data_IF_452892816345
#
_entry.id   IF_452892816345
#
_cell.length_a   1.000
_cell.length_b   1.000
_cell.length_c   1.000
_cell.angle_alpha   90.00
_cell.angle_beta   90.00
_cell.angle_gamma   90.00
#
_symmetry.space_group_name_H-M   'P 1'
#
loop_
_entity.id
_entity.type
_entity.pdbx_description
1 polymer ?
#
# COMPACT_ATOMS: atom_id res chain seq x y z
N UNK A 1 55.45 -14.87 5.27
CA UNK A 1 56.20 -14.15 5.51
C UNK A 1 55.30 -13.41 6.96
N UNK A 2 55.30 -12.83 8.41
CA UNK A 2 54.75 -11.97 8.88
C UNK A 2 54.42 -10.59 8.32
N UNK A 3 53.62 -9.44 8.28
CA UNK A 3 54.08 -8.91 9.23
C UNK A 3 52.60 -7.88 9.69
N UNK A 4 52.52 -7.26 11.00
CA UNK A 4 51.67 -6.82 11.94
C UNK A 4 51.65 -5.53 11.83
N UNK A 5 50.56 -4.89 12.01
CA UNK A 5 50.03 -3.12 12.95
C UNK A 5 50.44 -1.70 12.14
N UNK A 6 49.20 -1.25 12.65
CA UNK A 6 49.22 -0.04 13.11
C UNK A 6 50.12 1.34 12.02
N UNK A 7 49.12 2.31 11.67
CA UNK A 7 48.87 3.77 12.89
C UNK A 7 48.46 4.83 12.07
N UNK A 8 47.39 5.22 11.96
CA UNK A 8 47.30 7.08 12.12
C UNK A 8 48.22 7.94 11.39
N UNK A 9 47.94 8.28 10.36
CA UNK A 9 48.08 10.14 10.70
C UNK A 9 47.29 10.58 9.85
N UNK A 10 46.63 12.11 10.08
CA UNK A 10 46.08 13.05 9.71
C UNK A 10 47.45 13.65 8.14
N UNK A 11 46.96 13.87 6.88
CA UNK A 11 47.51 14.86 6.92
C UNK A 11 46.13 16.09 5.33
N UNK A 12 45.51 17.09 6.04
CA UNK A 12 44.87 17.66 5.79
C UNK A 12 45.45 18.33 4.41
N UNK A 13 44.99 18.65 2.87
CA UNK A 13 45.24 19.45 2.07
C UNK A 13 43.98 20.13 1.29
N UNK A 14 43.98 21.23 1.76
CA UNK A 14 42.84 22.20 1.76
C UNK A 14 43.23 22.82 -0.10
N UNK A 15 41.67 22.05 -0.86
CA UNK A 15 41.55 22.37 -2.10
C UNK A 15 40.10 23.58 -2.24
N UNK A 16 40.52 24.74 -2.58
CA UNK A 16 39.76 25.65 -2.46
C UNK A 16 38.26 25.49 -3.67
N UNK A 17 36.81 25.72 -2.79
CA UNK A 17 35.95 25.60 -3.89
C UNK A 17 35.21 27.04 -3.40
N UNK A 18 35.14 28.06 -4.82
CA UNK A 18 34.98 29.68 -4.38
C UNK A 18 33.58 30.25 -4.59
N UNK A 19 32.30 29.31 -3.70
CA UNK A 19 30.91 29.65 -3.97
C UNK A 19 30.63 29.91 -2.08
N UNK A 20 30.90 30.60 -1.64
CA UNK A 20 30.23 31.00 -0.37
C UNK A 20 29.10 31.55 -0.43
N UNK A 21 28.12 30.68 0.81
CA UNK A 21 26.91 31.22 0.49
C UNK A 21 26.93 31.52 2.90
N UNK A 22 26.44 32.20 2.89
CA UNK A 22 26.35 32.93 4.34
C UNK A 22 25.33 32.28 5.16
N UNK A 23 25.70 31.07 6.25
CA UNK A 23 24.44 30.79 7.08
C UNK A 23 24.75 31.57 8.32
N UNK A 24 23.28 32.54 8.53
CA UNK A 24 23.27 33.40 9.52
C UNK A 24 22.95 32.94 11.09
N UNK A 25 23.32 31.86 11.25
CA UNK A 25 23.04 30.87 12.69
C UNK A 25 24.64 31.20 13.09
N UNK A 26 25.67 32.04 13.85
CA UNK A 26 26.81 31.46 14.62
C UNK A 26 26.95 32.64 15.56
N UNK A 27 27.07 32.32 16.85
CA UNK A 27 27.30 32.84 17.90
C UNK A 27 26.11 32.96 19.25
N UNK A 28 26.14 32.56 20.38
CA UNK A 28 27.48 32.07 21.38
C UNK A 28 27.73 31.24 21.93
N UNK A 29 29.05 31.38 22.90
CA UNK A 29 29.36 30.16 23.79
C UNK A 29 29.29 30.74 25.05
N UNK A 30 28.48 30.22 26.60
CA UNK A 30 29.09 30.51 27.31
C UNK A 30 29.27 29.39 28.34
N UNK A 31 30.40 28.77 29.07
CA UNK A 31 30.99 28.52 29.72
C UNK A 31 30.43 27.96 30.84
N UNK A 32 30.82 26.99 31.59
CA UNK A 32 30.57 25.99 32.96
C UNK A 32 31.03 26.87 34.30
N UNK A 33 30.30 26.88 35.12
CA UNK A 33 30.79 26.98 36.28
C UNK A 33 29.71 25.49 37.28
N UNK A 34 30.55 24.66 37.84
CA UNK A 34 30.38 23.85 38.68
C UNK A 34 30.31 24.28 40.39
N UNK A 35 29.35 23.93 40.98
CA UNK A 35 29.00 23.78 42.71
C UNK A 35 28.22 22.82 43.18
N UNK A 36 28.21 21.79 44.60
CA UNK A 36 28.34 21.04 44.87
C UNK A 36 26.23 21.46 45.87
N UNK A 37 25.68 20.14 45.86
CA UNK A 37 24.76 20.01 47.13
C UNK A 37 24.44 21.37 47.84
N UNK A 38 22.98 21.22 47.23
CA UNK A 38 21.80 21.41 48.69
C UNK A 38 20.47 20.58 48.40
N UNK A 39 20.04 20.20 49.83
CA UNK A 39 18.59 19.37 49.65
C UNK A 39 17.49 20.58 49.78
N UNK A 40 16.46 19.46 49.65
CA UNK A 40 14.98 20.11 48.75
C UNK A 40 14.32 21.07 49.64
N UNK A 41 13.58 21.85 48.75
CA UNK A 41 12.55 22.82 48.97
C UNK A 41 11.63 22.47 48.59
N UNK A 42 10.50 22.16 49.50
CA UNK A 42 8.85 22.18 48.55
C UNK A 42 8.16 23.36 48.53
N UNK A 43 7.76 23.71 47.43
CA UNK A 43 6.63 24.65 47.56
C UNK A 43 5.64 24.23 46.30
N UNK A 44 4.49 23.76 46.94
CA UNK A 44 3.62 23.71 46.34
C UNK A 44 2.92 24.96 45.51
N UNK A 45 3.13 25.08 44.17
CA UNK A 45 1.33 25.79 43.56
C UNK A 45 1.21 24.97 42.15
N UNK A 46 0.41 25.17 41.71
CA UNK A 46 -0.74 25.16 40.37
C UNK A 46 -0.31 23.56 39.39
N UNK A 47 -1.22 23.08 39.11
CA UNK A 47 -1.38 22.72 37.76
C UNK A 47 -1.43 23.80 36.91
N UNK A 48 -0.82 23.60 35.98
CA UNK A 48 -0.96 24.23 34.41
C UNK A 48 -0.77 23.26 33.69
N UNK A 49 -2.30 22.37 33.07
CA UNK A 49 -2.60 22.12 31.57
C UNK A 49 -1.50 22.34 30.39
N UNK A 50 -0.49 21.38 30.30
CA UNK A 50 0.31 21.39 29.16
C UNK A 50 1.05 19.84 28.66
N UNK A 51 0.22 18.78 28.59
CA UNK A 51 0.70 17.64 27.87
C UNK A 51 -0.49 16.89 27.51
N UNK A 52 -1.29 17.36 26.57
CA UNK A 52 -1.90 16.23 25.68
C UNK A 52 -2.42 16.83 23.87
N UNK A 53 -1.44 17.54 23.54
CA UNK A 53 -1.19 17.13 22.05
C UNK A 53 -0.24 16.83 21.31
N UNK A 54 0.98 15.90 21.89
CA UNK A 54 1.75 14.83 21.29
C UNK A 54 1.46 13.54 21.12
N UNK A 55 0.06 13.19 21.81
CA UNK A 55 0.22 11.89 21.94
C UNK A 55 -0.50 11.41 21.10
N UNK A 56 -1.70 11.90 20.56
CA UNK A 56 -2.62 11.92 19.59
C UNK A 56 -1.91 11.49 18.21
N UNK A 57 -0.93 12.57 17.89
CA UNK A 57 -0.49 12.45 16.82
C UNK A 57 0.58 11.49 16.26
N UNK A 58 1.43 11.17 17.34
CA UNK A 58 2.28 9.84 17.67
C UNK A 58 1.47 8.40 17.57
N UNK A 59 -0.28 8.50 17.70
CA UNK A 59 -0.77 7.75 17.62
C UNK A 59 -1.68 7.54 16.08
N UNK A 60 -1.52 8.53 15.45
CA UNK A 60 -2.37 8.96 14.26
C UNK A 60 -1.22 8.11 13.35
N UNK A 61 0.04 8.43 13.17
CA UNK A 61 1.07 7.84 12.63
C UNK A 61 1.24 6.42 12.84
N UNK A 62 1.41 6.03 13.92
CA UNK A 62 1.44 4.80 14.40
C UNK A 62 0.26 3.54 13.93
N UNK A 63 -1.18 4.04 13.49
CA UNK A 63 -2.31 3.69 13.29
C UNK A 63 -2.22 3.94 10.97
N UNK A 64 -1.48 4.55 10.67
CA UNK A 64 -1.08 5.09 9.26
C UNK A 64 -0.13 3.96 8.64
N UNK A 65 1.11 3.77 9.84
CA UNK A 65 2.48 2.49 9.55
C UNK A 65 1.47 1.07 9.08
N UNK A 66 0.47 0.98 10.54
CA UNK A 66 0.01 -0.03 10.57
C UNK A 66 -1.27 -0.10 8.79
N UNK A 67 -1.62 0.58 8.38
CA UNK A 67 -2.38 0.36 7.45
C UNK A 67 -1.63 0.55 6.00
N UNK A 68 -0.09 1.22 6.24
CA UNK A 68 0.65 0.86 4.99
C UNK A 68 1.30 -0.23 5.31
N UNK A 69 1.23 -1.37 5.94
CA UNK A 69 1.78 -2.59 6.23
C UNK A 69 0.72 -3.49 5.37
N UNK A 70 -0.51 -3.57 5.78
CA UNK A 70 -1.93 -3.82 5.07
C UNK A 70 -1.99 -3.58 3.58
N UNK A 71 -1.22 -2.75 3.12
CA UNK A 71 -1.79 -2.31 1.84
C UNK A 71 -0.50 -2.68 0.46
N UNK A 72 0.88 -2.74 1.45
CA UNK A 72 1.93 -3.45 0.99
C UNK A 72 1.66 -5.12 1.06
N UNK A 73 0.96 -5.67 2.28
CA UNK A 73 0.67 -7.13 2.11
C UNK A 73 -0.34 -7.34 0.66
N UNK A 74 -1.32 -6.97 0.77
CA UNK A 74 -2.47 -6.44 -0.24
C UNK A 74 -1.84 -6.67 -1.49
N UNK A 75 -0.55 -5.54 -1.93
CA UNK A 75 0.06 -5.01 -3.12
C UNK A 75 0.94 -7.02 -3.45
N UNK A 76 0.99 -7.35 -2.31
CA UNK A 76 1.96 -8.73 -2.53
C UNK A 76 1.60 -9.78 -2.62
N UNK A 77 -0.14 -9.82 -1.86
CA UNK A 77 -1.52 -10.59 -2.33
C UNK A 77 -1.85 -10.62 -3.50
N UNK A 78 -1.69 -9.50 -4.46
CA UNK A 78 -2.13 -9.19 -5.83
C UNK A 78 -1.01 -9.87 -6.44
N UNK A 79 -0.06 -9.65 -6.57
CA UNK A 79 0.83 -10.27 -6.78
C UNK A 79 1.18 -11.87 -7.17
N UNK A 80 1.25 -12.48 -5.76
CA UNK A 80 0.34 -13.73 -5.82
C UNK A 80 -0.37 -14.45 -6.91
N UNK A 81 -1.66 -13.88 -6.59
CA UNK A 81 -2.70 -14.55 -7.50
C UNK A 81 -2.44 -14.32 -9.17
N UNK A 82 -1.87 -13.05 -9.45
CA UNK A 82 -1.30 -13.27 -10.95
C UNK A 82 -0.34 -14.08 -11.06
N UNK A 83 0.53 -14.75 -10.08
CA UNK A 83 1.34 -15.38 -10.33
C UNK A 83 0.96 -17.12 -10.73
N UNK A 84 -0.28 -17.26 -9.37
CA UNK A 84 -1.01 -18.28 -9.74
C UNK A 84 -1.74 -18.64 -10.93
N UNK A 85 -2.54 -17.63 -11.68
CA UNK A 85 -3.16 -17.39 -12.54
C UNK A 85 -2.14 -18.33 -13.56
N UNK A 86 -0.66 -17.13 -13.81
CA UNK A 86 0.45 -17.72 -14.93
C UNK A 86 0.35 -19.18 -14.77
N UNK A 87 0.98 -20.04 -13.82
CA UNK A 87 1.29 -21.14 -13.66
C UNK A 87 -0.10 -21.65 -13.95
N UNK A 88 -1.49 -21.62 -13.73
CA UNK A 88 -2.62 -22.35 -14.24
C UNK A 88 -2.59 -22.30 -15.55
N UNK A 89 -2.02 -21.28 -16.52
CA UNK A 89 -2.07 -21.17 -17.84
C UNK A 89 -1.37 -22.48 -18.45
N UNK A 90 -0.10 -21.99 -18.01
CA UNK A 90 1.55 -22.75 -18.11
C UNK A 90 0.76 -24.09 -18.28
N UNK A 91 0.62 -24.80 -16.76
CA UNK A 91 0.05 -26.59 -16.37
C UNK A 91 -0.68 -26.66 -17.68
N UNK A 92 -2.28 -25.97 -18.35
CA UNK A 92 -2.92 -26.53 -19.19
C UNK A 92 -2.45 -26.27 -20.40
N UNK A 93 -0.74 -26.03 -20.75
CA UNK A 93 0.16 -25.99 -22.02
C UNK A 93 1.16 -26.57 -22.02
N UNK A 94 1.81 -27.52 -20.96
CA UNK A 94 2.60 -27.36 -20.69
C UNK A 94 2.69 -29.23 -21.26
N UNK A 95 3.70 -29.91 -21.75
CA UNK A 95 3.98 -31.21 -22.18
C UNK A 95 5.28 -32.19 -21.37
N UNK A 96 5.61 -31.06 -20.98
CA UNK A 96 6.99 -32.00 -20.46
C UNK A 96 6.58 -32.56 -19.20
N UNK A 97 6.28 -33.54 -18.35
CA UNK A 97 6.59 -34.17 -17.26
C UNK A 97 7.49 -33.24 -16.04
N UNK A 98 8.29 -33.45 -16.32
CA UNK A 98 9.34 -32.65 -15.65
C UNK A 98 9.23 -31.32 -15.53
N UNK A 99 9.10 -30.39 -16.13
CA UNK A 99 8.69 -29.13 -16.20
C UNK A 99 7.28 -29.37 -15.63
N UNK A 100 5.98 -30.01 -16.17
CA UNK A 100 4.78 -30.08 -14.75
C UNK A 100 4.69 -30.06 -13.45
N UNK A 101 5.99 -30.79 -13.24
CA UNK A 101 6.25 -31.36 -11.67
C UNK A 101 6.65 -29.84 -11.19
N UNK A 102 7.86 -29.16 -11.73
CA UNK A 102 8.05 -27.99 -11.26
C UNK A 102 7.01 -26.64 -11.26
N UNK A 103 6.13 -26.74 -12.19
CA UNK A 103 5.23 -25.77 -12.15
C UNK A 103 4.40 -26.01 -11.11
N UNK A 104 4.20 -27.30 -10.88
CA UNK A 104 2.64 -28.19 -9.86
C UNK A 104 3.87 -28.09 -8.26
N UNK A 105 4.87 -27.55 -8.23
CA UNK A 105 5.22 -27.72 -6.77
C UNK A 105 5.38 -25.85 -7.02
N UNK A 106 5.73 -24.72 -7.62
CA UNK A 106 5.94 -23.69 -7.33
C UNK A 106 4.26 -23.32 -7.28
N UNK A 107 3.22 -23.84 -8.12
CA UNK A 107 1.93 -23.14 -7.67
C UNK A 107 1.17 -23.64 -6.29
N UNK A 108 1.51 -25.15 -5.67
CA UNK A 108 1.56 -25.52 -4.61
C UNK A 108 1.85 -24.39 -3.39
N UNK A 109 3.33 -24.09 -3.61
CA UNK A 109 4.26 -23.35 -2.76
C UNK A 109 3.12 -21.65 -2.86
N UNK A 110 3.04 -21.09 -4.60
CA UNK A 110 1.77 -19.91 -4.00
C UNK A 110 0.75 -20.04 -3.45
N UNK A 111 0.40 -21.22 -3.61
CA UNK A 111 -0.95 -21.21 -2.75
C UNK A 111 -0.90 -21.13 -1.43
N UNK A 112 -0.05 -21.84 -0.70
CA UNK A 112 0.32 -21.71 0.67
C UNK A 112 0.50 -20.46 1.31
N UNK A 113 1.70 -19.55 0.32
CA UNK A 113 1.80 -18.23 0.74
C UNK A 113 0.41 -17.29 0.54
N UNK A 114 -0.44 -17.81 -0.29
CA UNK A 114 -1.44 -16.45 -0.43
C UNK A 114 -2.58 -16.93 0.51
N UNK A 115 -2.56 -18.37 1.21
CA UNK A 115 -3.22 -18.98 2.36
C UNK A 115 -2.81 -17.77 3.60
N UNK A 116 -1.34 -18.27 3.51
CA UNK A 116 -0.80 -17.25 5.10
C UNK A 116 -0.89 -15.72 5.24
N UNK A 117 -0.86 -15.40 4.11
CA UNK A 117 -0.97 -13.82 3.45
C UNK A 117 -2.67 -13.29 3.85
N UNK A 118 -3.47 -14.11 3.41
CA UNK A 118 -5.24 -13.93 4.21
C UNK A 118 -5.70 -13.91 5.13
N UNK A 119 -4.88 -14.83 5.93
CA UNK A 119 -5.28 -14.84 7.59
C UNK A 119 -3.80 -13.70 7.68
N UNK A 120 -3.39 -13.44 7.76
CA UNK A 120 -2.81 -12.31 8.35
C UNK A 120 -3.41 -10.75 7.83
N UNK A 121 -3.22 -10.45 6.32
CA UNK A 121 -4.74 -9.45 6.31
C UNK A 121 -6.19 -9.40 6.68
N UNK A 122 -6.64 -10.73 7.05
CA UNK A 122 -8.06 -11.11 7.76
C UNK A 122 -7.96 -10.10 9.16
N UNK A 123 -6.80 -10.83 9.88
CA UNK A 123 -6.31 -10.44 11.22
C UNK A 123 -6.16 -9.12 11.42
N UNK A 124 -5.38 -8.58 10.45
CA UNK A 124 -4.30 -6.91 10.13
C UNK A 124 -5.46 -6.07 10.02
N UNK A 125 -6.36 -6.13 8.99
CA UNK A 125 -8.03 -5.44 8.61
C UNK A 125 -8.56 -5.33 9.79
N UNK A 126 -9.13 -6.50 10.53
CA UNK A 126 -10.03 -5.91 11.49
C UNK A 126 -9.57 -5.86 12.84
N UNK A 127 -8.37 -5.91 13.17
CA UNK A 127 -7.47 -5.18 14.10
C UNK A 127 -7.72 -3.70 13.99
N UNK A 128 -7.11 -3.66 12.58
CA UNK A 128 -7.31 -1.63 12.30
C UNK A 128 -8.42 -1.07 12.01
N UNK A 129 -10.01 -1.91 11.98
CA UNK A 129 -10.96 -1.46 12.10
C UNK A 129 -11.47 -1.32 13.37
N UNK A 130 -11.13 -2.27 14.36
CA UNK A 130 -11.64 -1.98 15.79
C UNK A 130 -10.82 -0.89 16.63
N UNK A 131 -9.36 -0.79 15.64
CA UNK A 131 -8.92 0.86 16.36
C UNK A 131 -9.61 2.12 15.90
N UNK A 132 -9.89 2.04 14.84
CA UNK A 132 -11.06 2.97 14.48
C UNK A 132 -11.93 3.64 14.56
N UNK A 133 -12.80 2.54 15.33
CA UNK A 133 -14.15 3.12 16.03
C UNK A 133 -14.84 3.92 16.32
N UNK A 134 -13.51 5.22 16.57
CA UNK A 134 -14.18 6.18 17.40
C UNK A 134 -13.48 7.18 16.46
N UNK A 135 -13.06 7.37 15.20
CA UNK A 135 -12.03 7.91 14.57
C UNK A 135 -12.36 7.75 12.67
N UNK A 136 -13.39 8.22 12.77
CA UNK A 136 -13.85 8.47 10.73
C UNK A 136 -12.74 8.80 10.52
N UNK A 137 -11.97 9.10 10.57
CA UNK A 137 -10.82 9.03 9.39
C UNK A 137 -9.79 8.06 9.22
N UNK A 138 -9.39 7.29 10.14
CA UNK A 138 -8.92 5.95 10.56
C UNK A 138 -10.36 4.97 10.09
N UNK A 139 -11.38 5.56 9.97
CA UNK A 139 -12.31 4.27 9.29
C UNK A 139 -12.29 3.77 8.12
N UNK A 140 -12.52 5.45 7.54
CA UNK A 140 -12.22 5.00 6.02
C UNK A 140 -10.93 4.69 5.33
N UNK A 141 -9.76 4.57 6.36
CA UNK A 141 -8.66 4.43 5.41
C UNK A 141 -8.92 2.39 6.26
N UNK A 142 -9.30 1.96 7.22
CA UNK A 142 -9.59 0.86 7.28
C UNK A 142 -10.53 -0.41 6.28
N UNK A 143 -11.44 0.63 6.15
CA UNK A 143 -12.59 -0.05 5.16
C UNK A 143 -12.06 0.17 3.59
N UNK A 144 -11.22 1.08 3.19
CA UNK A 144 -10.53 1.31 1.96
C UNK A 144 -9.66 -0.24 1.72
N UNK A 145 -9.11 -0.95 2.68
CA UNK A 145 -8.16 -1.75 2.82
C UNK A 145 -8.95 -3.17 2.30
N UNK A 146 -10.29 -3.04 3.62
CA UNK A 146 -11.01 -4.20 3.39
C UNK A 146 -11.79 -4.53 1.97
N UNK A 147 -12.00 -3.01 1.40
CA UNK A 147 -12.78 -3.09 0.04
C UNK A 147 -12.03 -3.81 -0.61
N UNK A 148 -10.39 -3.27 -1.05
CA UNK A 148 -9.50 -3.58 -1.64
C UNK A 148 -9.10 -5.60 -1.50
N UNK A 149 -9.36 -5.59 -0.01
CA UNK A 149 -8.51 -6.98 0.03
C UNK A 149 -10.28 -8.16 -0.24
N UNK A 150 -11.44 -7.59 -0.56
CA UNK A 150 -12.88 -8.40 -0.76
C UNK A 150 -12.54 -8.70 -2.64
N UNK A 151 -11.87 -7.46 -3.11
CA UNK A 151 -12.02 -7.40 -4.56
C UNK A 151 -10.93 -8.79 -4.45
N UNK A 152 -9.68 -8.74 -4.12
CA UNK A 152 -8.63 -9.77 -4.67
C UNK A 152 -8.76 -10.85 -4.24
N UNK A 153 -9.76 -11.38 -3.22
CA UNK A 153 -10.66 -12.48 -2.92
C UNK A 153 -11.59 -12.66 -4.02
N UNK A 154 -12.11 -12.44 -4.45
CA UNK A 154 -13.19 -12.53 -5.50
C UNK A 154 -12.44 -12.55 -7.01
N UNK A 155 -11.65 -11.75 -7.13
CA UNK A 155 -10.77 -11.66 -8.67
C UNK A 155 -9.59 -13.18 -8.36
N UNK A 156 -9.66 -13.50 -7.42
CA UNK A 156 -8.95 -14.71 -6.72
C UNK A 156 -10.01 -16.48 -7.20
N UNK A 157 -10.94 -16.06 -6.33
CA UNK A 157 -12.27 -17.17 -7.02
C UNK A 157 -12.50 -17.18 -8.22
N UNK A 158 -12.57 -15.86 -9.03
CA UNK A 158 -12.83 -16.09 -10.62
C UNK A 158 -11.48 -16.80 -11.14
N UNK A 159 -10.47 -16.32 -11.18
CA UNK A 159 -8.92 -17.62 -11.49
C UNK A 159 -9.03 -18.76 -11.23
N UNK A 160 -9.97 -18.96 -9.93
CA UNK A 160 -9.72 -20.40 -9.92
C UNK A 160 -10.87 -21.17 -10.78
N UNK A 161 -12.03 -20.57 -10.51
CA UNK A 161 -13.32 -21.08 -11.35
C UNK A 161 -13.08 -21.27 -12.49
N UNK A 162 -12.20 -20.70 -13.12
CA UNK A 162 -11.54 -20.61 -14.79
C UNK A 162 -11.06 -21.51 -15.08
N UNK A 163 -10.24 -21.79 -14.04
CA UNK A 163 -8.77 -22.94 -14.10
C UNK A 163 -9.78 -24.31 -14.21
N UNK A 164 -10.87 -24.08 -13.22
CA UNK A 164 -11.66 -25.72 -12.74
C UNK A 164 -12.35 -25.80 -14.23
N UNK A 165 -12.91 -24.91 -14.91
CA UNK A 165 -13.57 -25.20 -15.91
C UNK A 165 -13.08 -25.64 -17.42
N UNK A 166 -11.81 -25.11 -17.17
CA UNK A 166 -10.98 -25.35 -18.33
C UNK A 166 -10.13 -27.34 -18.00
N UNK A 167 -9.40 -27.21 -16.68
CA UNK A 167 -9.34 -28.94 -16.42
C UNK A 167 -10.57 -29.24 -16.34
N UNK A 168 -11.70 -29.44 -16.10
CA UNK A 168 -13.05 -30.20 -16.27
C UNK A 168 -12.85 -30.39 -18.40
N UNK A 169 -13.18 -29.14 -18.65
CA UNK A 169 -13.00 -29.50 -20.65
C UNK A 169 -11.96 -30.64 -21.07
N UNK A 170 -10.57 -30.48 -20.41
CA UNK A 170 -9.58 -30.98 -21.17
C UNK A 170 -9.87 -32.55 -20.71
N UNK A 171 -10.11 -32.65 -19.16
CA UNK A 171 -10.80 -34.47 -18.74
C UNK A 171 -11.63 -34.95 -19.30
N UNK A 172 -12.71 -33.98 -20.01
CA UNK A 172 -14.13 -34.15 -20.91
C UNK A 172 -13.10 -35.11 -22.40
N UNK A 173 -12.43 -34.20 -22.43
CA UNK A 173 -11.54 -34.44 -23.80
C UNK A 173 -10.99 -35.50 -23.88
N UNK A 174 -10.15 -35.93 -23.15
CA UNK A 174 -9.29 -37.29 -22.91
C UNK A 174 -10.63 -38.25 -22.36
N UNK A 175 -11.64 -38.34 -21.94
CA UNK A 175 -12.37 -39.18 -21.69
C UNK A 175 -12.81 -39.74 -22.87
N UNK A 176 -13.31 -38.78 -23.51
CA UNK A 176 -14.11 -38.94 -24.98
C UNK A 176 -13.07 -39.98 -25.98
N UNK A 177 -11.72 -39.55 -25.73
CA UNK A 177 -10.22 -40.10 -26.72
C UNK A 177 -10.40 -41.88 -26.43
N UNK A 178 -10.54 -42.01 -25.06
CA UNK A 178 -11.38 -43.36 -24.50
C UNK A 178 -12.09 -44.03 -25.15
N UNK A 179 -13.19 -43.63 -24.48
CA UNK A 179 -14.86 -43.77 -24.86
C UNK A 179 -15.42 -42.58 -25.57
N UNK A 180 -15.41 -42.94 -27.63
CA UNK A 180 -16.19 -41.73 -28.14
C UNK A 180 -17.40 -42.09 -28.27
N UNK A 181 -18.22 -43.23 -27.87
CA UNK A 181 -19.76 -42.85 -27.33
C UNK A 181 -20.43 -42.98 -25.98
N UNK A 182 -19.50 -42.04 -25.22
CA UNK A 182 -20.40 -41.60 -24.27
C UNK A 182 -21.30 -40.52 -23.96
N UNK A 183 -22.17 -40.57 -23.25
CA UNK A 183 -23.04 -39.27 -22.95
C UNK A 183 -22.71 -38.02 -22.29
N UNK A 184 -22.56 -37.17 -22.39
CA UNK A 184 -22.33 -36.28 -21.65
C UNK A 184 -22.73 -36.00 -20.10
N UNK A 185 -23.56 -36.72 -19.62
CA UNK A 185 -23.92 -36.78 -18.39
C UNK A 185 -22.96 -38.20 -17.61
N UNK A 186 -22.17 -38.90 -18.38
CA UNK A 186 -21.85 -39.66 -18.07
C UNK A 186 -20.31 -39.32 -17.79
N UNK A 187 -19.96 -38.66 -18.43
CA UNK A 187 -18.30 -38.08 -18.78
C UNK A 187 -18.06 -36.95 -17.86
N UNK A 188 -19.34 -36.06 -16.89
CA UNK A 188 -19.32 -35.63 -16.19
C UNK A 188 -19.27 -36.26 -14.54
N UNK A 189 -20.47 -37.60 -15.05
CA UNK A 189 -20.62 -38.30 -13.65
C UNK A 189 -18.91 -39.40 -13.28
N UNK A 190 -18.03 -39.36 -14.01
CA UNK A 190 -16.85 -40.01 -14.54
C UNK A 190 -15.87 -38.85 -13.61
N UNK A 191 -15.98 -38.00 -14.16
CA UNK A 191 -15.20 -36.81 -13.50
C UNK A 191 -15.30 -36.00 -12.33
N UNK A 192 -16.66 -35.68 -11.48
CA UNK A 192 -17.54 -35.27 -10.55
C UNK A 192 -17.50 -36.21 -9.19
N UNK A 193 -17.42 -36.99 -9.23
CA UNK A 193 -17.37 -38.27 -8.12
C UNK A 193 -16.30 -38.95 -7.77
N UNK A 194 -16.09 -39.26 -6.34
CA UNK A 194 -15.23 -39.94 -5.67
C UNK A 194 -15.39 -41.50 -6.38
N UNK A 195 -16.65 -41.75 -6.70
CA UNK A 195 -16.95 -43.37 -7.31
C UNK A 195 -16.81 -43.47 -9.03
N UNK A 196 -16.32 -42.28 -9.78
CA UNK A 196 -16.33 -41.88 -11.16
C UNK A 196 -14.48 -42.89 -11.59
N UNK A 197 -13.89 -42.95 -10.10
CA UNK A 197 -12.86 -43.48 -10.74
C UNK A 197 -13.44 -45.14 -10.66
N UNK A 198 -14.23 -46.01 -10.15
CA UNK A 198 -14.63 -47.42 -9.82
C UNK A 198 -15.29 -46.95 -11.92
N UNK A 199 -15.97 -46.12 -11.95
CA UNK A 199 -16.61 -46.42 -13.07
C UNK A 199 -15.82 -45.92 -14.87
N UNK A 200 -14.53 -45.46 -14.18
CA UNK A 200 -13.77 -44.90 -15.34
C UNK A 200 -12.38 -46.43 -15.09
N UNK A 201 -12.19 -47.03 -14.39
CA UNK A 201 -11.93 -47.93 -14.34
C UNK A 201 -12.86 -49.40 -15.10
N UNK A 202 -13.45 -49.16 -14.77
CA UNK A 202 -14.84 -50.43 -15.49
C UNK A 202 -15.06 -49.77 -17.18
N UNK A 203 -14.96 -48.89 -17.00
CA UNK A 203 -14.50 -48.61 -18.98
C UNK A 203 -13.61 -49.02 -19.36
N UNK A 204 -12.21 -49.01 -19.00
CA UNK A 204 -11.19 -49.02 -19.02
C UNK A 204 -11.26 -50.73 -19.18
N UNK A 205 -11.54 -51.65 -17.89
CA UNK A 205 -11.59 -53.28 -18.40
C UNK A 205 -12.12 -53.12 -19.39
N UNK A 206 -12.88 -52.92 -19.90
CA UNK A 206 -14.25 -53.30 -21.31
C UNK A 206 -13.05 -52.99 -22.36
N UNK A 207 -12.20 -51.44 -22.15
CA UNK A 207 -11.33 -51.53 -23.59
C UNK A 207 -10.50 -52.31 -24.04
N UNK A 208 -10.72 -52.74 -25.14
CA UNK A 208 -9.53 -53.17 -26.12
C UNK A 208 -8.00 -53.09 -25.49
N UNK A 209 -7.84 -51.79 -25.06
CA UNK A 209 -6.36 -51.27 -25.12
C UNK A 209 -5.75 -51.17 -24.02
N UNK A 210 -5.69 -51.99 -22.87
CA UNK A 210 -5.17 -52.12 -21.55
C UNK A 210 -3.81 -51.50 -21.17
N UNK A 211 -2.90 -50.99 -22.30
CA UNK A 211 -2.14 -50.57 -21.17
C UNK A 211 -2.15 -49.09 -21.62
N UNK A 212 -2.64 -48.36 -23.14
CA UNK A 212 -3.32 -46.48 -22.86
C UNK A 212 -3.87 -46.88 -22.02
N UNK A 213 -4.89 -47.63 -21.79
CA UNK A 213 -5.71 -47.23 -20.66
C UNK A 213 -5.32 -47.23 -18.90
N UNK A 214 -4.12 -47.79 -18.23
CA UNK A 214 -3.38 -47.56 -17.67
C UNK A 214 -3.10 -46.08 -17.44
N UNK A 215 -2.55 -45.76 -18.05
CA UNK A 215 -1.82 -44.11 -18.04
C UNK A 215 -3.05 -42.65 -18.39
N UNK A 216 -4.23 -43.48 -19.11
CA UNK A 216 -5.46 -42.33 -19.11
C UNK A 216 -5.48 -42.71 -17.53
N UNK A 217 -5.47 -43.54 -16.88
CA UNK A 217 -6.10 -43.89 -15.27
C UNK A 217 -5.57 -42.98 -14.86
N UNK A 218 -3.76 -43.05 -14.24
CA UNK A 218 -3.41 -42.00 -13.79
C UNK A 218 -3.24 -41.01 -13.75
N UNK A 219 -3.48 -40.29 -15.21
CA UNK A 219 -3.83 -38.99 -15.40
C UNK A 219 -5.08 -38.62 -14.98
N UNK A 220 -5.96 -39.10 -15.16
CA UNK A 220 -7.66 -38.47 -14.55
C UNK A 220 -7.81 -38.65 -13.38
N UNK A 221 -6.83 -39.73 -12.47
CA UNK A 221 -6.62 -39.59 -11.36
C UNK A 221 -6.08 -38.03 -10.68
N UNK A 222 -4.56 -38.22 -11.51
CA UNK A 222 -3.74 -36.88 -11.03
C UNK A 222 -4.68 -35.78 -10.75
N UNK A 223 -5.78 -35.89 -12.25
CA UNK A 223 -6.70 -34.46 -12.46
C UNK A 223 -7.59 -34.47 -11.43
N UNK A 224 -8.29 -35.58 -10.91
CA UNK A 224 -9.21 -35.27 -9.80
C UNK A 224 -8.77 -35.11 -8.29
N UNK A 225 -7.53 -35.30 -8.35
CA UNK A 225 -7.35 -34.75 -7.09
C UNK A 225 -6.44 -32.90 -7.01
N UNK A 226 -6.16 -32.83 -7.92
CA UNK A 226 -6.14 -31.53 -8.18
C UNK A 226 -7.71 -30.24 -8.46
N UNK A 227 -8.63 -31.27 -8.67
CA UNK A 227 -10.35 -30.71 -8.37
C UNK A 227 -10.14 -30.51 -7.04
N UNK A 228 -10.07 -31.82 -6.52
CA UNK A 228 -10.49 -31.77 -5.28
C UNK A 228 -9.61 -30.52 -3.80
N UNK A 229 -8.53 -30.55 -4.39
CA UNK A 229 -7.44 -29.05 -3.78
C UNK A 229 -7.75 -27.84 -4.05
N UNK A 230 -8.77 -27.72 -5.71
CA UNK A 230 -8.94 -26.52 -6.12
C UNK A 230 -10.60 -26.24 -4.98
N UNK A 231 -11.10 -27.47 -5.42
CA UNK A 231 -12.42 -26.96 -4.37
C UNK A 231 -12.15 -26.68 -2.87
N UNK A 232 -11.27 -27.12 -2.53
CA UNK A 232 -11.12 -26.70 -1.03
C UNK A 232 -10.46 -25.24 -0.75
N UNK A 233 -9.67 -24.97 -1.93
CA UNK A 233 -9.22 -23.38 -2.24
C UNK A 233 -10.24 -22.54 -2.30
N UNK A 234 -11.06 -22.45 -2.95
CA UNK A 234 -12.56 -22.07 -2.87
C UNK A 234 -13.23 -21.98 -2.18
N UNK A 235 -13.38 -23.38 -1.30
CA UNK A 235 -14.29 -23.04 -0.25
C UNK A 235 -13.69 -21.92 0.90
N UNK A 236 -12.52 -22.20 1.28
CA UNK A 236 -11.46 -21.53 2.11
C UNK A 236 -11.71 -19.85 1.11
N UNK A 237 -11.60 -19.63 0.31
CA UNK A 237 -11.79 -18.44 -0.26
C UNK A 237 -13.55 -17.90 0.40
N UNK A 238 -13.95 -18.90 -0.06
CA UNK A 238 -15.77 -18.55 0.06
C UNK A 238 -16.06 -18.15 1.75
N UNK A 239 -15.85 -19.01 2.70
CA UNK A 239 -15.55 -18.88 3.72
C UNK A 239 -14.93 -17.44 4.50
N UNK A 240 -13.78 -17.10 4.00
CA UNK A 240 -12.60 -15.64 3.89
C UNK A 240 -13.76 -14.75 3.80
N UNK A 241 -14.11 -14.74 2.19
CA UNK A 241 -15.40 -13.71 1.68
C UNK A 241 -16.21 -13.12 3.25
N UNK A 242 -17.04 -14.34 3.34
CA UNK A 242 -18.23 -13.87 3.82
C UNK A 242 -17.63 -13.61 5.40
N UNK A 243 -16.66 -13.79 5.76
CA UNK A 243 -15.65 -13.76 7.11
C UNK A 243 -16.01 -11.98 7.34
N UNK A 244 -15.10 -11.33 5.83
CA UNK A 244 -15.23 -9.96 5.71
C UNK A 244 -15.94 -9.26 5.09
N UNK A 245 -17.28 -10.11 4.98
CA UNK A 245 -18.89 -9.22 4.46
C UNK A 245 -19.25 -8.80 6.06
N UNK A 246 -19.31 -10.16 6.81
CA UNK A 246 -19.99 -10.04 8.57
C UNK A 246 -19.48 -8.72 8.77
N UNK A 247 -18.57 -8.85 8.66
CA UNK A 247 -17.45 -7.29 9.45
C UNK A 247 -17.87 -6.15 9.37
N UNK A 248 -18.90 -6.00 8.01
CA UNK A 248 -19.19 -4.64 7.87
C UNK A 248 -20.87 -4.04 8.25
N UNK A 249 -22.04 -5.56 8.58
CA UNK A 249 -23.02 -5.36 9.73
C UNK A 249 -22.92 -4.70 10.84
N UNK A 250 -21.71 -4.87 11.67
CA UNK A 250 -21.90 -4.39 12.89
C UNK A 250 -21.36 -2.66 12.87
N UNK A 251 -20.50 -2.48 11.91
CA UNK A 251 -20.34 -0.50 11.73
C UNK A 251 -21.20 0.18 10.98
N UNK A 252 -22.30 0.07 10.54
CA UNK A 252 -23.17 0.50 9.13
C UNK A 252 -23.65 1.64 9.80
N UNK A 253 -24.01 2.06 11.31
CA UNK A 253 -24.64 2.68 11.95
C UNK A 253 -24.21 4.53 12.19
N UNK A 254 -23.03 4.45 11.55
CA UNK A 254 -22.31 5.69 11.30
C UNK A 254 -21.09 5.96 10.08
N UNK A 255 -21.55 5.68 8.97
CA UNK A 255 -20.89 6.29 7.32
C UNK A 255 -21.47 6.98 6.84
N UNK A 256 -22.37 8.24 7.26
CA UNK A 256 -22.83 9.00 6.19
C UNK A 256 -21.50 10.78 5.84
N UNK A 257 -20.12 10.19 6.30
CA UNK A 257 -19.41 11.49 6.42
C UNK A 257 -18.17 11.74 5.44
N UNK A 258 -18.15 10.67 5.01
CA UNK A 258 -17.04 10.26 4.12
C UNK A 258 -16.72 11.29 3.22
N UNK A 259 -18.30 11.31 2.27
CA UNK A 259 -18.33 12.49 0.89
C UNK A 259 -17.56 13.74 1.44
N UNK A 260 -17.95 14.14 2.21
CA UNK A 260 -17.73 15.39 3.15
C UNK A 260 -16.39 16.03 2.90
N UNK A 261 -15.56 15.00 3.70
CA UNK A 261 -13.58 15.20 4.07
C UNK A 261 -13.05 15.21 2.88
N UNK A 262 -13.38 14.78 1.63
CA UNK A 262 -13.01 14.71 0.37
C UNK A 262 -12.65 16.37 -0.77
N UNK A 263 -13.89 16.15 0.10
CA UNK A 263 -14.62 18.14 -0.89
C UNK A 263 -13.86 19.06 0.10
N UNK A 264 -13.69 18.68 1.37
CA UNK A 264 -13.32 19.73 2.77
C UNK A 264 -11.96 19.81 1.94
N UNK A 265 -10.76 18.29 1.76
CA UNK A 265 -9.89 18.94 1.62
C UNK A 265 -9.11 19.35 0.10
N UNK A 266 -10.09 19.40 -0.61
CA UNK A 266 -9.74 19.87 -2.35
C UNK A 266 -10.15 21.26 -2.08
N UNK A 267 -10.88 21.68 -1.06
CA UNK A 267 -11.41 23.54 -0.79
C UNK A 267 -10.34 23.94 -0.07
N UNK A 268 -9.69 23.19 0.61
CA UNK A 268 -8.50 24.05 1.33
C UNK A 268 -7.34 24.28 1.10
N UNK A 269 -6.93 23.28 -0.35
CA UNK A 269 -6.03 23.08 -1.15
C UNK A 269 -5.92 24.51 -1.98
N UNK A 270 -7.64 24.01 -2.48
CA UNK A 270 -7.67 25.72 -3.08
C UNK A 270 -7.61 27.58 -2.51
N UNK A 271 -8.41 27.43 -1.12
CA UNK A 271 -8.14 28.12 -0.29
C UNK A 271 -6.49 28.48 0.39
N UNK A 272 -5.71 27.50 0.37
CA UNK A 272 -4.12 27.42 0.18
C UNK A 272 -3.52 28.16 -0.74
N UNK A 273 -4.30 28.12 -2.06
CA UNK A 273 -3.42 28.61 -3.79
C UNK A 273 -3.66 30.11 -3.62
N UNK A 274 -5.10 30.32 -3.22
CA UNK A 274 -6.12 31.43 -2.53
C UNK A 274 -5.15 33.00 -2.17
N UNK A 275 -4.49 31.78 -0.64
CA UNK A 275 -4.01 33.13 0.58
C UNK A 275 -2.69 33.61 -0.25
N UNK A 276 -2.10 32.82 -0.99
CA UNK A 276 -0.46 32.61 -1.32
C UNK A 276 -0.99 34.10 -2.87
N UNK A 277 -1.73 33.95 -3.48
CA UNK A 277 -1.61 34.53 -4.70
C UNK A 277 -2.08 36.08 -3.82
N UNK A 278 -2.90 35.91 -2.29
CA UNK A 278 -3.54 37.43 -2.02
C UNK A 278 -2.26 38.03 -1.80
N UNK A 279 -1.57 37.49 -0.72
CA UNK A 279 -0.15 37.20 -0.26
C UNK A 279 1.15 38.51 -0.83
N UNK A 280 0.90 37.62 -2.09
CA UNK A 280 1.56 37.94 -3.68
C UNK A 280 1.37 39.31 -3.62
N UNK A 281 0.27 39.75 -4.41
CA UNK A 281 -1.09 40.69 -5.08
C UNK A 281 -0.15 41.95 -3.67
N UNK A 282 -0.54 41.55 -2.51
CA UNK A 282 -0.61 42.56 -1.16
C UNK A 282 0.45 42.93 -1.29
N UNK A 283 1.95 41.97 -1.40
CA UNK A 283 3.05 42.76 -1.03
C UNK A 283 3.61 43.52 -2.19
N UNK A 284 2.84 43.46 -3.56
CA UNK A 284 3.72 43.79 -4.65
C UNK A 284 2.69 45.27 -4.49
N UNK A 285 1.55 45.45 -4.16
CA UNK A 285 1.04 46.79 -4.24
C UNK A 285 1.43 47.18 -2.59
N UNK A 286 1.59 46.72 -1.49
CA UNK A 286 2.25 47.51 -0.90
C UNK A 286 3.73 48.12 -0.96
N UNK A 287 4.62 47.44 -1.83
CA UNK A 287 6.02 48.14 -2.12
C UNK A 287 5.59 49.35 -3.52
N UNK A 288 4.70 49.29 -4.01
CA UNK A 288 4.40 49.98 -5.32
C UNK A 288 3.76 51.33 -4.93
N UNK A 289 3.37 51.42 -3.57
CA UNK A 289 2.63 52.70 -2.86
C UNK A 289 3.90 52.86 -1.92
N UNK A 290 4.52 52.35 -1.07
CA UNK A 290 6.19 52.79 -0.98
C UNK A 290 6.57 53.77 -1.88
N UNK A 291 6.65 53.18 -2.88
CA UNK A 291 7.67 54.18 -3.96
C UNK A 291 7.03 55.21 -4.54
N UNK A 292 5.56 55.30 -4.51
CA UNK A 292 5.03 56.50 -4.81
C UNK A 292 5.07 57.68 -3.68
N UNK A 293 5.36 57.10 -2.37
CA UNK A 293 5.37 58.39 -1.55
C UNK A 293 6.74 58.69 -1.37
N UNK A 294 7.83 58.23 -1.91
CA UNK A 294 9.39 59.15 -1.99
C UNK A 294 9.01 59.63 -3.05
N UNK A 295 8.69 59.29 -4.43
CA UNK A 295 8.76 60.34 -5.57
C UNK A 295 7.77 61.46 -4.99
N UNK A 296 7.03 61.89 -4.38
CA UNK A 296 6.26 62.57 -3.92
C UNK A 296 7.07 63.58 -2.76
N UNK A 297 7.67 62.68 -1.73
CA UNK A 297 8.77 63.64 -0.84
C UNK A 297 9.80 63.65 -1.79
N UNK A 298 10.08 63.53 -3.05
CA UNK A 298 11.35 63.75 -3.61
C UNK A 298 10.65 65.39 -4.28
N UNK A 299 9.68 65.08 -4.67
CA UNK A 299 9.28 66.31 -5.54
C UNK A 299 9.05 67.53 -4.37
N UNK A 300 8.48 67.65 -3.60
CA UNK A 300 8.49 68.12 -2.28
C UNK A 300 9.87 68.90 -1.75
N UNK A 301 10.20 68.11 -1.50
CA UNK A 301 12.00 68.67 -1.29
C UNK A 301 12.73 69.45 -2.32
N UNK A 302 12.24 69.15 -3.60
CA UNK A 302 13.05 69.82 -4.85
C UNK A 302 12.50 70.81 -4.78
N UNK A 303 11.26 71.45 -4.24
CA UNK A 303 9.98 72.82 -4.29
C UNK A 303 11.31 73.37 -3.39
N UNK A 304 11.51 73.12 -1.88
CA UNK A 304 11.44 73.83 -1.17
C UNK A 304 13.43 74.59 -1.46
N UNK A 305 13.96 73.30 -2.08
CA UNK A 305 15.43 73.75 -2.77
C UNK A 305 15.57 74.79 -3.65
N UNK A 306 14.25 74.78 -4.73
CA UNK A 306 14.35 75.63 -5.26
C UNK A 306 13.36 77.37 -5.13
N UNK A 307 13.07 77.30 -4.07
CA UNK A 307 13.09 78.46 -3.00
C UNK A 307 13.51 79.07 -2.08
N UNK A 308 14.49 78.29 -1.98
CA UNK A 308 15.35 78.61 -0.87
C UNK A 308 16.72 78.91 -1.69
N UNK A 309 17.25 78.35 -2.74
CA UNK A 309 17.94 78.75 -3.91
C UNK A 309 18.11 79.64 -4.42
N UNK A 310 16.66 80.07 -5.27
CA UNK A 310 16.56 81.04 -6.03
C UNK A 310 16.35 82.49 -5.69
N UNK A 311 16.16 82.58 -4.29
CA UNK A 311 16.45 84.23 -3.66
C UNK A 311 17.78 84.04 -3.17
N UNK A 312 17.96 83.44 -2.64
CA UNK A 312 19.89 83.02 -1.88
C UNK A 312 20.92 83.31 -3.39
N UNK A 313 20.50 83.19 -4.68
CA UNK A 313 21.07 83.06 -5.88
C UNK A 313 20.92 84.83 -6.78
N UNK A 314 19.73 84.86 -6.24
CA UNK A 314 18.79 86.62 -6.77
C UNK A 314 19.96 87.13 -5.90
N UNK A 315 19.78 87.06 -4.67
CA UNK A 315 20.60 88.13 -4.01
C UNK A 315 22.29 88.32 -3.46
N UNK A 316 22.73 87.30 -4.74
CA UNK A 316 23.75 87.31 -4.18
C UNK A 316 24.33 87.86 -5.88
N UNK A 317 23.29 88.58 -6.87
CA UNK A 317 23.87 89.04 -7.96
C UNK A 317 23.54 90.36 -7.81
#
# INVERSE_FOLDING_TARGET
MSYNNNNNNNNNTNTTNPYGNTNPYEEDQYEMNEDLNRAPVTVATNQDTSTSQQQDGTDFVSFMNKINNINNNLSNYESIINQIDNLHKQLLTEISEENEMNLRHSLDNFISQASDLQYTLKTDIKNAQRLALNDPNKHAQAENSRQKFLKLIQDYRIIDSNYKDENKEQAKRQYKIIQPDATDEEVEAAINDVGGQQIFSQALLNANRRGEAKTALAEVQARHQELLKLEKTMAELNQLFNDMEELVIEQQENIEVIDKNVEDAQQDVEQGVGHTNKAVKSAKRARRNKMRCYIICFLIFAVVVVVVVVPSVVKTR
#
